data_IF_507834236786
#
_entry.id   IF_507834236786
#
_cell.length_a   1.000
_cell.length_b   1.000
_cell.length_c   1.000
_cell.angle_alpha   90.00
_cell.angle_beta   90.00
_cell.angle_gamma   90.00
#
_symmetry.space_group_name_H-M   'P 1'
#
loop_
_entity.id
_entity.type
_entity.pdbx_description
1 polymer ?
#
# COMPACT_ATOMS: atom_id res chain seq x y z
N UNK A 1 -18.97 -18.97 4.69
CA UNK A 1 -18.50 -17.62 3.12
C UNK A 1 -17.94 -16.11 4.14
N UNK A 2 -16.82 -16.15 4.71
CA UNK A 2 -16.34 -14.57 5.08
C UNK A 2 -15.57 -13.82 3.72
N UNK A 3 -16.92 -12.74 3.51
CA UNK A 3 -16.58 -12.17 2.06
C UNK A 3 -15.36 -11.06 1.87
N UNK A 4 -14.34 -11.52 0.64
CA UNK A 4 -13.52 -11.29 0.40
C UNK A 4 -13.51 -9.42 0.63
N UNK A 5 -14.64 -8.98 0.45
CA UNK A 5 -14.99 -7.23 0.58
C UNK A 5 -14.73 -6.99 1.73
N UNK A 6 -14.95 -7.81 3.17
CA UNK A 6 -14.74 -7.61 4.67
C UNK A 6 -12.79 -7.34 4.89
N UNK A 7 -12.01 -7.52 4.05
CA UNK A 7 -10.76 -6.70 4.34
C UNK A 7 -10.17 -5.73 3.13
N UNK A 8 -11.03 -5.18 2.55
CA UNK A 8 -10.38 -3.66 1.96
C UNK A 8 -10.65 -2.76 3.13
N UNK A 9 -11.50 -3.02 3.98
CA UNK A 9 -11.07 -2.12 5.67
C UNK A 9 -9.36 -2.23 6.11
N UNK A 10 -8.56 -3.48 5.91
CA UNK A 10 -7.51 -3.24 6.38
C UNK A 10 -6.38 -3.00 5.34
N UNK A 11 -6.45 -2.84 3.93
CA UNK A 11 -5.70 -2.63 2.51
C UNK A 11 -5.12 -1.12 3.25
N UNK A 12 -3.66 -0.85 3.63
CA UNK A 12 -3.45 0.65 4.23
C UNK A 12 -2.57 0.83 2.69
N UNK A 13 -1.94 -0.09 1.97
CA UNK A 13 -1.16 0.27 0.97
C UNK A 13 -1.51 -0.66 -0.45
N UNK A 14 -1.12 0.07 -1.44
CA UNK A 14 -1.70 -0.56 -2.70
C UNK A 14 -0.50 -0.65 -3.77
N UNK A 15 0.10 -1.68 -4.12
CA UNK A 15 0.89 -1.15 -5.55
C UNK A 15 -0.01 -1.61 -7.00
N UNK A 16 0.46 -0.38 -7.83
CA UNK A 16 -0.19 -0.71 -9.48
C UNK A 16 0.97 -0.53 -10.50
N UNK A 17 0.47 -1.45 -11.03
CA UNK A 17 1.40 -1.91 -12.13
C UNK A 17 1.13 -0.70 -13.49
N UNK A 18 1.66 0.14 -13.87
CA UNK A 18 2.05 1.07 -14.81
C UNK A 18 2.38 0.57 -15.86
N UNK A 19 3.22 -0.53 -16.49
CA UNK A 19 3.35 -1.45 -17.39
C UNK A 19 4.81 -1.41 -17.86
N UNK A 20 5.38 -2.54 -18.25
CA UNK A 20 6.48 -3.29 -18.44
C UNK A 20 7.47 -3.14 -17.20
N UNK A 21 6.79 -4.14 -16.09
CA UNK A 21 7.17 -4.59 -14.77
C UNK A 21 7.28 -3.32 -13.90
N UNK A 22 6.66 -1.97 -14.22
CA UNK A 22 7.12 -0.99 -13.24
C UNK A 22 5.80 -0.51 -12.63
N UNK A 23 5.64 -0.13 -11.46
CA UNK A 23 4.97 -0.18 -10.17
C UNK A 23 4.64 1.14 -9.74
N UNK A 24 3.37 2.04 -9.82
CA UNK A 24 3.51 2.92 -8.85
C UNK A 24 3.39 2.14 -7.28
N UNK A 25 2.80 2.65 -6.04
CA UNK A 25 1.98 2.68 -5.15
C UNK A 25 1.44 3.88 -4.68
N UNK A 26 0.63 3.50 -3.97
CA UNK A 26 -0.24 4.83 -2.96
C UNK A 26 -0.98 4.04 -1.71
N UNK A 27 -1.19 4.71 -0.39
CA UNK A 27 -1.55 4.35 0.75
C UNK A 27 -2.98 4.70 1.09
N UNK A 28 -3.62 4.29 1.88
CA UNK A 28 -4.92 4.68 2.43
C UNK A 28 -4.85 5.71 3.63
N UNK A 29 -4.99 6.77 3.53
CA UNK A 29 -5.24 7.84 4.72
C UNK A 29 -6.27 7.50 5.73
N UNK A 30 -6.42 8.11 6.62
CA UNK A 30 -7.54 8.06 7.85
C UNK A 30 -8.71 8.48 7.29
N UNK A 31 -8.66 9.05 6.14
CA UNK A 31 -9.93 9.89 5.70
C UNK A 31 -10.53 8.60 4.64
N UNK A 32 -9.84 7.50 4.41
CA UNK A 32 -10.55 6.66 3.58
C UNK A 32 -9.76 7.31 1.68
N UNK A 33 -8.93 8.50 1.98
CA UNK A 33 -8.51 8.45 0.31
C UNK A 33 -7.16 7.69 0.12
N UNK A 34 -7.18 7.12 -0.96
CA UNK A 34 -5.68 6.94 -1.54
C UNK A 34 -5.05 8.40 -2.10
N UNK A 35 -3.67 8.44 -1.44
CA UNK A 35 -2.93 9.38 -2.07
C UNK A 35 -1.44 8.69 -2.15
N UNK A 36 -1.14 8.95 -3.80
CA UNK A 36 0.27 8.52 -3.87
C UNK A 36 1.24 8.40 -3.78
N UNK A 37 2.23 7.30 -2.98
CA UNK A 37 3.83 7.34 -2.53
C UNK A 37 4.82 7.94 -3.86
N UNK A 38 5.57 8.30 -3.20
CA UNK A 38 7.00 8.64 -4.23
C UNK A 38 7.26 7.78 -4.97
N UNK A 39 7.89 7.54 -6.04
CA UNK A 39 8.39 6.99 -6.75
C UNK A 39 7.85 5.73 -7.62
N UNK A 40 8.61 5.36 -8.84
CA UNK A 40 7.95 4.23 -9.54
C UNK A 40 9.30 3.26 -9.88
N UNK A 41 9.00 2.06 -9.61
CA UNK A 41 10.19 1.07 -9.71
C UNK A 41 9.57 -0.29 -10.41
N UNK A 42 10.23 -1.25 -10.10
CA UNK A 42 10.26 -2.73 -9.84
C UNK A 42 9.37 -3.07 -8.46
N UNK A 43 8.13 -4.37 -8.74
CA UNK A 43 7.60 -4.98 -7.47
C UNK A 43 8.54 -4.76 -6.12
N UNK A 44 9.84 -5.28 -5.89
CA UNK A 44 10.84 -5.54 -5.16
C UNK A 44 11.25 -3.91 -4.59
N UNK A 45 11.50 -2.98 -5.43
CA UNK A 45 11.89 -1.50 -5.27
C UNK A 45 10.75 -0.92 -4.44
N UNK A 46 9.02 -1.49 -5.05
CA UNK A 46 8.16 -0.22 -4.22
C UNK A 46 7.70 -1.08 -3.47
N UNK A 47 7.62 -2.48 -2.82
CA UNK A 47 7.49 -3.15 -1.79
C UNK A 47 8.71 -2.37 -0.84
N UNK A 48 10.07 -2.07 -1.01
CA UNK A 48 10.84 -1.46 -0.01
C UNK A 48 10.56 -0.65 0.52
N UNK A 49 9.81 0.53 -0.62
CA UNK A 49 9.59 1.80 -0.48
C UNK A 49 7.78 1.80 0.51
N UNK A 50 6.91 0.88 0.31
CA UNK A 50 6.17 0.77 0.96
C UNK A 50 6.62 0.46 2.62
N UNK A 51 7.40 -0.71 3.22
CA UNK A 51 7.34 -0.99 4.45
C UNK A 51 7.98 -0.05 4.81
N UNK A 52 8.92 0.73 4.24
CA UNK A 52 10.11 1.53 4.86
C UNK A 52 8.63 3.48 4.95
N UNK A 53 8.22 3.46 4.62
CA UNK A 53 7.40 4.72 4.91
C UNK A 53 6.27 3.94 5.63
N UNK A 54 5.67 3.10 5.45
CA UNK A 54 4.40 2.94 6.23
C UNK A 54 4.70 2.07 7.59
N UNK A 55 6.18 1.65 7.64
CA UNK A 55 6.24 0.78 8.98
C UNK A 55 5.74 1.84 10.36
N UNK A 56 5.78 2.60 10.52
CA UNK A 56 4.57 2.82 11.61
C UNK A 56 3.41 2.21 11.77
N UNK A 57 2.49 2.57 10.54
CA UNK A 57 1.28 2.08 10.20
C UNK A 57 0.92 0.51 10.43
N UNK A 58 1.78 -0.14 9.76
CA UNK A 58 2.31 -1.29 9.60
C UNK A 58 2.26 -2.10 11.53
N UNK A 59 2.46 -1.64 12.18
CA UNK A 59 2.98 -2.43 13.43
C UNK A 59 1.52 -2.76 14.18
N UNK A 60 0.99 -3.98 14.10
CA UNK A 60 0.12 -4.01 15.36
C UNK A 60 -0.34 -3.56 16.62
N UNK A 61 0.39 -3.25 16.95
CA UNK A 61 0.27 -2.74 18.91
C UNK A 61 0.11 -1.27 18.87
N UNK A 62 0.27 -0.71 17.06
CA UNK A 62 0.10 0.99 16.91
C UNK A 62 -1.70 1.69 17.13
N UNK A 63 -2.52 0.74 17.19
CA UNK A 63 -3.70 0.89 17.83
C UNK A 63 -4.34 0.75 18.65
#
# INVERSE_FOLDING_TARGET
MKRLDDDESTVVARLTELGRNRYGAAFRSHSGRWEPLPGMGSLDEMADVIVTLLQPYLQPDNY
#
